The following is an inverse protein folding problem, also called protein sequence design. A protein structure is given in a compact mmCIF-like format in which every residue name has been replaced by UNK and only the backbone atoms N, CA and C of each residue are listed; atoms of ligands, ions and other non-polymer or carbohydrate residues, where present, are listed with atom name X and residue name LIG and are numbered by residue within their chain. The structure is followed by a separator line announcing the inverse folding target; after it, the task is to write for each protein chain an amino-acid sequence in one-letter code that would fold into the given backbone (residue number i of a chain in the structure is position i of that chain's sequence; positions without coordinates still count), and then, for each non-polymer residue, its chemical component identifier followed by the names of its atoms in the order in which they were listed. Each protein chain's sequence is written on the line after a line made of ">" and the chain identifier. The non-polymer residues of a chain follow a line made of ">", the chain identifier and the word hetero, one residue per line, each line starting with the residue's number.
data_IF_367583208785
#
_entry.id   IF_367583208785
#
_cell.length_a   1.000
_cell.length_b   1.000
_cell.length_c   1.000
_cell.angle_alpha   90.00
_cell.angle_beta   90.00
_cell.angle_gamma   90.00
#
_symmetry.space_group_name_H-M   'P 1'
#
loop_
_entity.id
_entity.type
_entity.pdbx_description
1 polymer ?
#
# COMPACT_ATOMS: atom_id res chain seq x y z
N UNK A 1 -2.76 -21.78 -6.44
CA UNK A 1 -3.83 -20.94 -5.64
C UNK A 1 -3.97 -19.61 -6.04
N UNK A 2 -4.84 -19.18 -6.77
CA UNK A 2 -4.79 -17.78 -7.41
C UNK A 2 -5.25 -16.71 -6.13
N UNK A 3 -4.22 -16.18 -5.01
CA UNK A 3 -4.39 -15.31 -4.17
C UNK A 3 -5.92 -14.07 -5.27
N UNK A 4 -7.09 -14.59 -5.14
CA UNK A 4 -8.00 -13.03 -5.35
C UNK A 4 -7.82 -12.14 -4.17
N UNK A 5 -7.15 -10.85 -5.19
CA UNK A 5 -7.56 -9.68 -4.31
C UNK A 5 -8.75 -9.23 -4.15
N UNK A 6 -9.77 -9.20 -3.20
CA UNK A 6 -10.97 -9.01 -3.25
C UNK A 6 -11.38 -7.73 -3.62
N UNK A 7 -10.48 -6.58 -3.12
CA UNK A 7 -10.53 -5.04 -3.36
C UNK A 7 -10.16 -4.68 -4.41
N UNK A 8 -9.23 -5.44 -5.05
CA UNK A 8 -8.71 -5.19 -6.95
C UNK A 8 -10.12 -5.86 -7.88
N UNK A 9 -10.66 -6.52 -7.50
CA UNK A 9 -11.63 -7.24 -8.14
C UNK A 9 -13.05 -6.55 -8.03
N UNK A 10 -13.09 -6.14 -6.96
CA UNK A 10 -14.41 -4.88 -6.79
C UNK A 10 -14.14 -3.46 -7.17
N UNK A 11 -13.10 -3.07 -7.15
CA UNK A 11 -12.39 -2.73 -8.06
C UNK A 11 -12.68 -1.92 -9.53
N UNK A 12 -12.17 -3.54 -9.96
CA UNK A 12 -12.54 -3.45 -11.30
C UNK A 12 -13.85 -3.48 -12.24
N UNK A 13 -14.79 -3.80 -10.88
CA UNK A 13 -16.18 -3.86 -11.00
C UNK A 13 -16.76 -2.21 -10.87
N UNK A 14 -15.96 -1.62 -10.55
CA UNK A 14 -16.02 0.19 -10.78
C UNK A 14 -16.70 0.65 -8.79
N UNK A 15 -16.09 -0.49 -7.86
CA UNK A 15 -16.59 -0.39 -6.73
C UNK A 15 -15.54 0.22 -5.73
N UNK A 16 -15.53 1.23 -5.22
CA UNK A 16 -15.25 1.39 -4.15
C UNK A 16 -15.43 1.48 -2.82
N UNK A 17 -14.46 0.17 -2.19
CA UNK A 17 -14.54 0.56 -0.29
C UNK A 17 -13.94 1.21 0.20
N UNK A 18 -14.60 1.52 1.29
CA UNK A 18 -13.65 2.01 2.53
C UNK A 18 -14.02 1.87 3.69
N UNK A 19 -13.32 1.85 4.64
CA UNK A 19 -13.73 1.56 6.38
C UNK A 19 -13.95 2.99 7.01
N UNK A 20 -14.90 3.21 7.44
CA UNK A 20 -15.64 4.35 7.79
C UNK A 20 -15.98 3.55 9.29
N UNK A 21 -15.47 4.12 10.68
CA UNK A 21 -16.21 3.41 12.09
C UNK A 21 -15.79 2.14 12.33
N UNK A 22 -15.01 1.31 11.23
CA UNK A 22 -15.20 0.27 11.61
C UNK A 22 -16.34 -0.57 10.58
N UNK A 23 -17.06 -0.17 9.75
CA UNK A 23 -18.04 0.12 9.13
C UNK A 23 -17.23 -0.10 7.63
N UNK A 24 -17.82 -1.18 6.81
CA UNK A 24 -17.19 -1.01 5.33
C UNK A 24 -18.29 -0.63 4.31
N UNK A 25 -17.76 0.40 3.68
CA UNK A 25 -18.80 1.18 3.12
C UNK A 25 -18.52 0.85 1.29
N UNK A 26 -19.45 0.92 0.74
CA UNK A 26 -19.37 0.66 -0.79
C UNK A 26 -19.50 1.35 -1.42
N UNK A 27 -19.36 1.89 -2.54
CA UNK A 27 -19.44 3.27 -3.45
C UNK A 27 -19.35 2.88 -5.10
N UNK A 28 -20.21 2.85 -5.90
CA UNK A 28 -22.02 3.33 -5.52
C UNK A 28 -22.90 2.81 -5.10
N UNK A 29 -23.78 2.71 -4.40
CA UNK A 29 -24.15 1.63 -3.39
C UNK A 29 -25.48 1.06 -4.17
N UNK A 30 -25.72 1.59 -5.50
CA UNK A 30 -26.72 1.01 -6.33
C UNK A 30 -26.37 0.00 -7.50
N UNK A 31 -24.96 -0.05 -7.23
CA UNK A 31 -24.16 -1.15 -7.99
C UNK A 31 -24.20 -2.59 -7.33
N UNK A 32 -24.42 -2.31 -5.69
CA UNK A 32 -24.27 -3.60 -5.24
C UNK A 32 -25.75 -4.52 -5.15
N UNK A 33 -25.19 -5.85 -6.09
CA UNK A 33 -26.04 -6.91 -6.87
C UNK A 33 -25.74 -7.56 -5.50
N UNK A 34 -26.80 -8.93 -5.41
CA UNK A 34 -26.91 -10.11 -4.34
C UNK A 34 -25.38 -10.62 -4.48
N UNK A 35 -25.07 -11.02 -6.26
CA UNK A 35 -23.76 -11.55 -5.92
C UNK A 35 -22.13 -10.82 -5.30
N UNK A 36 -22.50 -9.49 -5.52
CA UNK A 36 -21.21 -8.44 -5.20
C UNK A 36 -21.56 -9.10 -3.46
N UNK A 37 -22.61 -8.59 -3.01
CA UNK A 37 -22.61 -8.67 -1.70
C UNK A 37 -22.54 -9.93 -0.84
N UNK A 38 -22.88 -10.93 -1.71
CA UNK A 38 -22.24 -12.38 -1.04
C UNK A 38 -20.45 -12.12 -1.05
N UNK A 39 -19.76 -11.94 -2.00
CA UNK A 39 -18.63 -12.03 -2.16
C UNK A 39 -17.80 -11.26 -1.40
N UNK A 40 -18.54 -9.52 -0.68
CA UNK A 40 -18.03 -8.92 0.17
C UNK A 40 -18.38 -9.51 1.61
N UNK A 41 -19.50 -10.65 1.81
CA UNK A 41 -19.32 -10.86 2.83
C UNK A 41 -18.79 -12.55 3.59
N UNK A 42 -18.21 -13.09 1.77
CA UNK A 42 -17.20 -13.76 2.22
C UNK A 42 -15.93 -13.55 2.24
N UNK A 43 -15.38 -12.30 1.77
CA UNK A 43 -14.13 -12.11 1.95
C UNK A 43 -13.79 -10.61 3.04
N UNK A 44 -14.77 -10.77 3.72
CA UNK A 44 -15.09 -9.15 4.72
C UNK A 44 -13.56 -8.76 5.70
N UNK A 45 -13.70 -10.11 6.08
CA UNK A 45 -11.86 -10.29 6.96
C UNK A 45 -10.86 -10.15 6.14
N UNK A 46 -10.72 -10.48 4.94
CA UNK A 46 -9.14 -10.12 3.83
C UNK A 46 -9.71 -9.04 3.49
N UNK A 47 -11.04 -8.10 2.91
CA UNK A 47 -11.10 -6.47 2.40
C UNK A 47 -11.25 -5.56 3.73
N UNK A 48 -11.07 -5.95 4.81
CA UNK A 48 -10.76 -5.09 6.39
C UNK A 48 -9.38 -4.68 6.00
N UNK A 49 -8.58 -5.80 6.47
CA UNK A 49 -7.51 -6.45 6.55
C UNK A 49 -6.54 -5.31 5.27
N UNK A 50 -6.85 -5.66 4.00
CA UNK A 50 -6.14 -4.67 2.42
C UNK A 50 -6.77 -3.13 3.18
N UNK A 51 -8.30 -3.08 3.75
CA UNK A 51 -8.11 -1.93 3.64
C UNK A 51 -7.75 -1.10 4.82
N UNK A 52 -7.32 -2.06 6.17
CA UNK A 52 -6.47 -0.94 7.09
C UNK A 52 -5.07 -1.01 7.15
N UNK A 53 -4.53 -2.19 6.12
CA UNK A 53 -3.19 -2.41 5.47
C UNK A 53 -3.09 -0.93 4.85
N UNK A 54 -4.02 -0.62 3.77
CA UNK A 54 -3.84 0.61 3.09
C UNK A 54 -4.06 1.95 3.62
N UNK A 55 -5.30 1.87 4.92
CA UNK A 55 -4.76 3.51 5.90
C UNK A 55 -3.59 3.70 6.65
N UNK A 56 -2.96 2.56 6.59
CA UNK A 56 -1.90 2.59 8.37
C UNK A 56 -0.39 2.69 6.89
N UNK A 57 -0.87 2.51 5.39
CA UNK A 57 0.44 3.31 4.61
C UNK A 57 0.46 4.64 4.53
N UNK A 58 -0.91 4.91 4.23
CA UNK A 58 -1.54 6.61 4.09
C UNK A 58 -0.67 7.09 5.42
N UNK A 59 -1.48 6.41 7.03
CA UNK A 59 -1.32 6.99 7.53
C UNK A 59 0.28 7.52 7.85
N UNK A 60 1.21 6.51 7.66
CA UNK A 60 2.74 6.30 7.57
C UNK A 60 3.69 7.17 6.62
N UNK A 61 2.83 7.62 5.64
CA UNK A 61 3.67 8.43 4.68
C UNK A 61 2.55 10.00 5.24
N UNK A 62 1.61 10.17 5.38
CA UNK A 62 1.00 11.11 6.11
C UNK A 62 2.10 12.13 7.24
N UNK A 63 2.83 10.95 8.19
CA UNK A 63 3.78 11.30 9.23
C UNK A 63 4.68 11.65 8.55
N UNK A 64 5.16 11.40 7.47
CA UNK A 64 6.50 11.80 7.08
C UNK A 64 6.88 13.53 6.63
N UNK A 65 7.63 14.24 6.91
CA UNK A 65 7.69 15.51 6.29
C UNK A 65 7.76 15.40 5.13
N UNK A 66 7.91 16.51 4.39
CA UNK A 66 8.20 16.52 2.54
C UNK A 66 9.31 16.01 2.67
N UNK A 67 10.30 16.59 3.09
CA UNK A 67 11.86 16.28 2.73
C UNK A 67 11.77 14.97 2.74
N UNK A 68 11.70 13.61 3.54
CA UNK A 68 11.33 12.22 3.87
C UNK A 68 10.41 11.51 2.62
N UNK A 69 9.10 12.02 2.39
CA UNK A 69 8.58 12.02 1.30
C UNK A 69 9.12 11.90 -0.29
N UNK A 70 9.64 13.47 -0.57
CA UNK A 70 10.46 13.27 -1.48
C UNK A 70 11.92 12.52 -1.90
N UNK A 71 12.39 12.26 -0.80
CA UNK A 71 13.36 11.88 -0.31
C UNK A 71 13.01 9.85 -1.11
N UNK A 72 12.23 9.75 0.01
CA UNK A 72 11.38 8.03 -0.76
C UNK A 72 10.98 7.99 -1.86
N UNK A 73 10.49 9.24 -2.78
CA UNK A 73 9.63 9.13 -3.94
C UNK A 73 11.08 9.25 -4.91
N UNK A 74 12.21 9.59 -4.84
CA UNK A 74 13.13 9.59 -5.75
C UNK A 74 14.09 7.87 -5.88
N UNK A 75 14.06 7.33 -4.25
CA UNK A 75 14.31 5.86 -4.28
C UNK A 75 13.77 4.88 -5.11
N UNK A 76 12.22 5.17 -4.52
CA UNK A 76 11.20 4.48 -5.47
C UNK A 76 11.25 4.54 -7.13
N UNK A 77 11.77 5.76 -7.64
CA UNK A 77 11.95 6.07 -8.74
C UNK A 77 13.21 5.47 -9.44
N UNK A 78 14.35 5.01 -8.82
CA UNK A 78 15.97 4.21 -9.23
C UNK A 78 15.28 2.65 -9.28
N UNK A 79 14.39 2.80 -8.36
CA UNK A 79 13.93 1.16 -8.19
C UNK A 79 12.99 0.60 -9.07
N UNK A 80 11.90 1.89 -9.63
CA UNK A 80 11.20 1.55 -10.33
C UNK A 80 10.00 1.24 -10.01
N UNK A 81 9.69 1.35 -8.56
CA UNK A 81 8.42 0.94 -7.75
C UNK A 81 7.76 2.40 -7.41
N UNK A 82 7.17 2.03 -6.27
CA UNK A 82 6.47 2.90 -5.57
C UNK A 82 7.05 3.29 -3.83
N UNK A 83 6.65 4.38 -3.35
CA UNK A 83 7.57 4.30 -1.91
C UNK A 83 6.50 3.40 -0.88
N UNK A 84 5.40 3.21 -1.07
CA UNK A 84 4.39 2.37 -0.10
C UNK A 84 5.23 1.13 -0.72
N UNK A 85 5.30 0.32 -1.63
CA UNK A 85 6.44 -0.90 -1.71
C UNK A 85 7.60 -1.06 -0.97
N UNK A 86 8.13 0.57 -0.38
CA UNK A 86 9.48 0.41 0.00
C UNK A 86 9.31 0.08 1.14
N UNK A 87 7.81 0.80 2.08
CA UNK A 87 7.44 0.51 3.47
C UNK A 87 7.08 -0.72 3.55
N UNK A 88 6.17 -1.33 2.52
CA UNK A 88 5.56 -2.49 2.92
C UNK A 88 6.28 -3.93 3.05
N UNK A 89 7.39 -3.40 1.98
CA UNK A 89 8.50 -4.63 2.45
C UNK A 89 9.78 -4.52 3.10
N UNK A 90 9.37 -3.37 4.18
CA UNK A 90 10.76 -3.08 5.12
C UNK A 90 11.72 -2.65 4.48
N UNK A 91 11.81 -2.63 3.16
CA UNK A 91 13.05 -2.04 2.47
C UNK A 91 13.95 -0.78 3.05
N UNK A 92 12.77 0.00 3.56
CA UNK A 92 13.07 1.27 3.90
C UNK A 92 12.37 1.58 5.13
N UNK A 93 12.86 1.77 6.27
CA UNK A 93 11.98 1.61 7.79
C UNK A 93 11.65 2.75 8.52
N UNK A 94 11.87 3.58 9.58
CA UNK A 94 11.56 4.73 9.99
C UNK A 94 12.75 4.84 10.58
N UNK A 95 13.54 4.45 10.96
CA UNK A 95 15.18 4.49 11.36
C UNK A 95 15.88 4.97 10.11
N UNK A 96 15.49 3.95 8.95
CA UNK A 96 16.08 4.33 7.42
C UNK A 96 16.46 5.69 7.10
N UNK A 97 15.13 6.29 7.41
CA UNK A 97 14.43 7.60 6.96
C UNK A 97 15.07 8.58 7.94
N UNK A 98 15.45 8.54 9.13
CA UNK A 98 16.42 9.46 9.60
C UNK A 98 17.62 9.11 9.98
N UNK A 99 18.56 8.07 9.31
CA UNK A 99 20.05 7.96 9.33
C UNK A 99 20.30 7.73 7.34
N UNK A 100 19.48 8.17 6.68
CA UNK A 100 20.07 7.88 5.06
C UNK A 100 19.06 9.27 4.51
N UNK A 101 18.77 9.82 5.72
CA UNK A 101 17.82 11.17 4.27
C UNK A 101 18.72 11.83 4.08
N UNK A 102 20.05 11.89 4.10
CA UNK A 102 21.24 13.34 3.53
C UNK A 102 22.12 12.32 2.99
N UNK A 103 21.57 11.34 2.78
CA UNK A 103 22.47 9.91 1.57
C UNK A 103 21.94 10.19 0.51
N UNK A 104 22.98 9.64 -0.56
CA UNK A 104 22.19 10.01 -1.89
C UNK A 104 21.84 9.09 -2.30
N UNK A 105 20.69 9.00 -3.18
CA UNK A 105 18.96 8.38 -2.85
C UNK A 105 19.70 7.29 -4.17
N UNK A 106 20.08 7.32 -5.00
CA UNK A 106 20.99 6.34 -5.99
C UNK A 106 22.25 5.34 -5.78
N UNK A 107 22.68 5.52 -5.00
CA UNK A 107 23.75 4.66 -3.88
C UNK A 107 22.71 3.82 -2.57
N UNK A 108 21.47 4.27 -1.96
CA UNK A 108 20.73 3.90 -1.20
C UNK A 108 19.92 2.84 -1.87
N UNK A 109 19.32 3.00 -3.37
CA UNK A 109 18.49 2.36 -4.27
C UNK A 109 19.54 1.34 -4.48
N UNK A 110 20.94 1.36 -4.99
CA UNK A 110 21.78 0.05 -5.23
C UNK A 110 21.81 -0.73 -4.16
N UNK A 111 22.20 0.04 -3.04
CA UNK A 111 22.14 -1.42 -1.72
C UNK A 111 20.93 -1.76 -1.41
N UNK A 112 19.50 -1.38 -1.78
CA UNK A 112 18.52 -2.06 -1.65
C UNK A 112 18.19 -3.26 -2.66
N UNK A 113 18.89 -2.68 -3.94
CA UNK A 113 19.08 -3.50 -5.45
C UNK A 113 19.65 -5.02 -4.68
N UNK A 114 20.64 -5.35 -3.79
CA UNK A 114 21.88 -6.19 -3.46
C UNK A 114 21.21 -6.73 -2.12
N UNK A 115 19.93 -6.45 -1.64
CA UNK A 115 19.22 -7.12 -0.62
C UNK A 115 18.71 -8.51 -1.06
N UNK A 116 18.97 -9.57 -0.43
CA UNK A 116 18.38 -10.75 -0.57
C UNK A 116 16.70 -11.04 -0.61
N UNK A 117 16.27 -10.07 -0.24
CA UNK A 117 14.50 -9.72 -0.11
C UNK A 117 14.23 -9.01 -0.81
N UNK A 118 14.91 -8.04 -1.78
CA UNK A 118 14.62 -7.80 -3.01
C UNK A 118 14.33 -8.59 -4.07
N UNK A 119 12.90 -8.69 -4.25
CA UNK A 119 12.44 -9.36 -5.58
C UNK A 119 11.14 -8.76 -6.33
N UNK A 120 12.22 -8.70 -7.46
CA UNK A 120 11.16 -7.93 -8.54
C UNK A 120 9.95 -8.45 -9.16
#
# INVERSE_FOLDING_TARGET
>A
MILINPLQELSKQGLVLTLVDNKLKVTPANRVIQEIAGFIKQHKESIKNQLLAASQHVGKLSQLTLQQKNWLEQIADYLQTTPSFLLEHQLIDQYDLMELLDKETALVARCIKTNPYWTQ
#
